data_IF_677098431805
#
_entry.id   IF_677098431805
#
_cell.length_a   1.000
_cell.length_b   1.000
_cell.length_c   1.000
_cell.angle_alpha   90.00
_cell.angle_beta   90.00
_cell.angle_gamma   90.00
#
_symmetry.space_group_name_H-M   'P 1'
#
loop_
_entity.id
_entity.type
_entity.pdbx_description
1 polymer ?
#
# COMPACT_ATOMS: atom_id res chain seq x y z
N UNK A 1 -11.16 6.40 12.58
CA UNK A 1 -10.86 6.81 10.77
C UNK A 1 -10.28 8.34 10.91
N UNK A 2 -10.37 9.05 12.27
CA UNK A 2 -10.04 10.49 12.65
C UNK A 2 -8.35 10.31 12.73
N UNK A 3 -8.25 9.29 13.65
CA UNK A 3 -7.39 9.00 14.54
C UNK A 3 -6.03 8.97 12.86
N UNK A 4 -6.45 8.07 11.70
CA UNK A 4 -5.72 7.03 10.91
C UNK A 4 -5.70 8.49 9.60
N UNK A 5 -6.39 8.99 9.33
CA UNK A 5 -6.46 10.12 8.06
C UNK A 5 -6.90 11.44 8.22
N UNK A 6 -7.45 12.05 9.29
CA UNK A 6 -7.20 13.12 9.82
C UNK A 6 -8.85 13.48 9.50
N UNK A 7 -9.24 14.83 9.92
CA UNK A 7 -10.55 15.49 9.57
C UNK A 7 -10.81 15.69 7.91
N UNK A 8 -11.86 15.31 7.32
CA UNK A 8 -12.35 16.42 5.97
C UNK A 8 -11.87 17.64 6.21
N UNK A 9 -11.18 17.84 4.94
CA UNK A 9 -11.37 19.25 4.42
C UNK A 9 -12.40 19.53 3.50
N UNK A 10 -13.16 20.78 4.34
CA UNK A 10 -14.37 21.31 3.18
C UNK A 10 -14.00 22.30 2.49
N UNK A 11 -13.08 22.71 2.33
CA UNK A 11 -12.43 23.84 1.33
C UNK A 11 -11.36 23.39 -0.07
N UNK A 12 -10.92 22.02 0.39
CA UNK A 12 -10.03 21.66 -0.89
C UNK A 12 -10.72 20.94 -2.45
N UNK A 13 -10.68 21.25 -3.38
CA UNK A 13 -11.99 20.46 -4.24
C UNK A 13 -10.65 20.09 -4.51
N UNK A 14 -10.14 19.02 -5.26
CA UNK A 14 -9.60 18.61 -6.91
C UNK A 14 -9.96 19.04 -7.84
N UNK A 15 -8.94 19.49 -8.62
CA UNK A 15 -9.36 19.60 -10.12
C UNK A 15 -9.46 18.21 -10.50
N UNK A 16 -10.64 18.53 -11.85
CA UNK A 16 -10.75 17.22 -12.26
C UNK A 16 -9.62 16.41 -12.89
N UNK A 17 -8.69 17.44 -13.58
CA UNK A 17 -7.45 15.76 -13.43
C UNK A 17 -6.77 15.30 -12.23
N UNK A 18 -6.52 16.19 -11.50
CA UNK A 18 -5.89 15.62 -10.00
C UNK A 18 -6.88 14.59 -9.19
N UNK A 19 -8.33 14.62 -9.51
CA UNK A 19 -9.35 14.09 -9.05
C UNK A 19 -9.44 12.49 -9.71
N UNK A 20 -9.22 12.31 -11.11
CA UNK A 20 -8.84 11.28 -11.39
C UNK A 20 -7.60 10.99 -11.42
N UNK A 21 -6.97 11.11 -10.97
CA UNK A 21 -5.31 10.71 -11.14
C UNK A 21 -5.42 9.78 -9.37
N UNK A 22 -6.08 10.63 -8.44
CA UNK A 22 -6.23 9.68 -6.77
C UNK A 22 -7.23 8.75 -7.26
N UNK A 23 -8.44 8.83 -8.11
CA UNK A 23 -9.26 7.57 -8.06
C UNK A 23 -8.34 6.64 -8.39
N UNK A 24 -7.71 6.63 -9.35
CA UNK A 24 -7.00 5.33 -10.11
C UNK A 24 -5.98 5.07 -9.42
N UNK A 25 -5.25 5.55 -8.65
CA UNK A 25 -4.24 5.58 -7.18
C UNK A 25 -5.02 4.80 -5.97
N UNK A 26 -6.12 4.78 -5.60
CA UNK A 26 -6.71 4.81 -4.57
C UNK A 26 -7.04 3.55 -4.99
N UNK A 27 -7.65 2.85 -6.16
CA UNK A 27 -8.44 2.00 -6.65
C UNK A 27 -7.32 1.07 -7.41
N UNK A 28 -6.15 1.55 -7.58
CA UNK A 28 -4.90 0.82 -7.34
C UNK A 28 -4.47 0.03 -6.19
N UNK A 29 -4.47 0.68 -5.23
CA UNK A 29 -4.30 -0.27 -3.71
C UNK A 29 -5.21 -1.03 -3.75
N UNK A 30 -6.71 -0.42 -3.71
CA UNK A 30 -7.60 -1.76 -3.26
C UNK A 30 -7.45 -2.73 -4.40
N UNK A 31 -7.65 -2.59 -5.48
CA UNK A 31 -7.54 -3.60 -6.51
C UNK A 31 -6.24 -4.83 -6.30
N UNK A 32 -4.76 -4.01 -5.73
CA UNK A 32 -3.78 -5.02 -5.73
C UNK A 32 -4.17 -5.82 -4.36
N UNK A 33 -4.97 -5.31 -3.37
CA UNK A 33 -4.78 -5.37 -2.12
C UNK A 33 -6.11 -6.98 -1.85
N UNK A 34 -7.04 -6.45 -2.72
CA UNK A 34 -7.97 -7.77 -3.09
C UNK A 34 -7.81 -9.27 -3.62
N UNK A 35 -7.11 -8.88 -4.77
CA UNK A 35 -6.03 -9.84 -5.77
C UNK A 35 -5.72 -10.65 -4.83
N UNK A 36 -5.09 -10.10 -4.00
CA UNK A 36 -3.85 -11.05 -3.29
C UNK A 36 -4.17 -11.75 -2.02
N UNK A 37 -3.59 -13.53 -1.70
CA UNK A 37 -4.23 -13.92 -0.83
C UNK A 37 -2.98 -12.89 0.60
N UNK A 38 -3.66 -13.32 1.62
CA UNK A 38 -3.35 -13.00 3.01
C UNK A 38 -2.79 -11.82 3.02
N UNK A 39 -4.15 -10.95 2.48
CA UNK A 39 -4.48 -9.88 2.39
C UNK A 39 -5.61 -9.14 3.20
N UNK A 40 -5.69 -8.39 4.02
CA UNK A 40 -7.19 -7.49 4.60
C UNK A 40 -7.46 -7.26 3.73
N UNK A 41 -9.02 -7.10 3.98
CA UNK A 41 -10.13 -6.79 3.17
C UNK A 41 -9.91 -5.57 3.15
N UNK A 42 -10.79 -4.91 1.81
CA UNK A 42 -10.89 -3.56 1.90
C UNK A 42 -11.98 -2.69 2.37
N UNK A 43 -12.28 -2.55 3.43
CA UNK A 43 -12.82 -1.53 4.20
C UNK A 43 -13.81 -0.38 3.68
N UNK A 44 -13.07 0.59 2.94
CA UNK A 44 -13.03 1.89 2.75
C UNK A 44 -12.12 2.41 1.81
N UNK A 45 -12.42 2.68 0.45
CA UNK A 45 -12.20 4.00 -0.21
C UNK A 45 -12.68 5.20 -0.82
N UNK A 46 -11.83 6.43 -0.46
CA UNK A 46 -11.89 7.75 -0.69
C UNK A 46 -11.13 8.29 -1.41
N UNK A 47 -11.77 9.39 -2.08
CA UNK A 47 -11.11 10.75 -3.20
C UNK A 47 -11.51 12.09 -2.07
N UNK A 48 -11.80 11.87 -0.71
CA UNK A 48 -12.08 13.40 -0.51
C UNK A 48 -10.91 14.03 0.59
N UNK A 49 -10.14 15.06 0.34
CA UNK A 49 -9.21 15.18 0.97
C UNK A 49 -9.13 15.42 2.20
N UNK A 50 -8.00 14.98 3.24
CA UNK A 50 -7.93 15.12 4.38
C UNK A 50 -6.88 16.29 5.13
N UNK A 51 -7.23 16.42 6.45
CA UNK A 51 -6.08 17.67 6.79
C UNK A 51 -4.87 17.67 6.97
N UNK A 52 -4.95 15.38 7.04
CA UNK A 52 -3.24 15.20 7.03
C UNK A 52 -2.57 15.45 5.68
N UNK A 53 -3.20 16.12 4.96
CA UNK A 53 -2.53 16.21 3.39
C UNK A 53 -2.71 15.05 2.54
N UNK A 54 -3.13 14.10 2.90
CA UNK A 54 -3.80 13.17 1.50
C UNK A 54 -4.99 13.16 0.97
N UNK A 55 -4.41 13.08 0.02
CA UNK A 55 -6.05 13.38 -1.01
C UNK A 55 -6.68 12.26 -1.38
N UNK A 56 -6.76 11.31 -0.70
CA UNK A 56 -7.30 10.03 -0.84
C UNK A 56 -6.64 9.18 0.41
N UNK A 57 -7.23 8.22 0.29
CA UNK A 57 -7.20 6.96 1.20
C UNK A 57 -7.62 5.66 0.81
N UNK A 58 -7.16 4.77 0.97
CA UNK A 58 -7.32 3.31 1.08
C UNK A 58 -7.63 2.56 2.23
N UNK A 59 -8.40 2.15 3.29
CA UNK A 59 -8.68 1.66 4.02
C UNK A 59 -9.01 -0.17 4.15
N UNK A 60 -7.71 -0.77 4.72
CA UNK A 60 -8.18 -2.41 4.71
C UNK A 60 -8.06 -2.05 6.36
N UNK A 61 -9.28 -2.89 7.39
CA UNK A 61 -9.50 -3.94 8.07
C UNK A 61 -9.05 -4.97 8.49
N UNK A 62 -8.16 -6.05 8.98
CA UNK A 62 -8.49 -7.40 9.18
C UNK A 62 -9.68 -7.58 9.72
N UNK A 63 -10.23 -9.02 9.28
CA UNK A 63 -11.36 -9.69 10.00
C UNK A 63 -11.20 -10.43 11.30
N UNK A 64 -9.69 -10.95 11.70
CA UNK A 64 -9.16 -10.85 12.86
C UNK A 64 -8.11 -10.55 13.16
N UNK A 65 -7.79 -10.07 14.49
CA UNK A 65 -6.27 -9.24 15.07
C UNK A 65 -5.49 -10.41 14.90
N UNK A 66 -4.01 -10.09 14.06
CA UNK A 66 -3.46 -11.15 14.07
C UNK A 66 -2.02 -10.46 14.61
N UNK A 67 -1.18 -10.84 15.48
CA UNK A 67 -0.33 -10.60 15.99
C UNK A 67 1.28 -10.92 15.58
N UNK A 68 1.14 -12.04 14.08
CA UNK A 68 2.19 -12.46 13.95
C UNK A 68 1.92 -11.95 11.98
N UNK A 69 2.86 -11.49 11.55
CA UNK A 69 3.01 -11.28 10.09
C UNK A 69 4.18 -12.21 9.52
N UNK A 70 3.73 -13.10 8.57
CA UNK A 70 4.53 -13.99 7.82
C UNK A 70 5.27 -12.97 6.53
N UNK A 71 6.01 -13.92 6.07
CA UNK A 71 6.94 -12.93 4.96
C UNK A 71 6.10 -12.68 3.89
N UNK A 72 5.18 -13.78 3.61
CA UNK A 72 4.40 -13.58 2.55
C UNK A 72 3.37 -12.33 2.82
N UNK A 73 3.00 -12.43 4.11
CA UNK A 73 1.90 -10.93 4.19
C UNK A 73 2.58 -9.70 4.35
N UNK A 74 4.21 -9.55 4.40
CA UNK A 74 4.74 -8.39 4.38
C UNK A 74 5.14 -8.35 3.11
N UNK A 75 5.34 -9.10 2.08
CA UNK A 75 6.05 -8.84 0.82
C UNK A 75 4.15 -8.65 0.18
N UNK A 76 3.13 -9.23 0.24
CA UNK A 76 1.87 -8.34 -0.20
C UNK A 76 1.61 -7.38 0.43
N UNK A 77 1.76 -6.60 1.43
CA UNK A 77 1.65 -5.42 1.95
C UNK A 77 2.26 -4.65 1.15
N UNK A 78 3.67 -4.56 0.61
CA UNK A 78 4.82 -3.63 -0.05
C UNK A 78 3.87 -3.92 -1.45
N UNK A 79 3.39 -4.83 -2.11
CA UNK A 79 2.73 -4.69 -3.32
C UNK A 79 1.46 -3.69 -3.23
N UNK A 80 0.75 -3.93 -2.19
CA UNK A 80 -0.28 -2.95 -1.90
C UNK A 80 0.04 -1.64 -2.16
N UNK A 81 1.27 -1.13 -1.53
CA UNK A 81 2.09 0.17 -0.76
C UNK A 81 2.35 0.90 -3.05
N UNK A 82 2.39 -0.29 -3.22
CA UNK A 82 3.24 0.02 -4.69
C UNK A 82 1.95 0.32 -5.58
N UNK A 83 0.96 -0.06 -5.35
CA UNK A 83 -0.50 -0.02 -5.99
C UNK A 83 -0.81 0.90 -6.66
N UNK A 84 -1.14 2.04 -5.71
CA UNK A 84 -1.36 3.44 -6.52
C UNK A 84 -0.67 4.02 -7.32
N UNK A 85 0.79 4.13 -7.35
CA UNK A 85 1.27 4.39 -8.36
C UNK A 85 1.62 3.46 -9.84
N UNK A 86 1.61 1.77 -9.66
CA UNK A 86 1.37 1.37 -10.35
C UNK A 86 0.52 1.65 -11.35
N UNK A 87 -0.60 1.38 -10.95
CA UNK A 87 -1.92 2.26 -11.44
C UNK A 87 -1.82 3.69 -12.43
N UNK A 88 -1.08 4.74 -11.76
CA UNK A 88 -0.67 6.08 -12.36
C UNK A 88 0.15 5.24 -13.89
N UNK A 89 0.97 4.63 -13.40
CA UNK A 89 1.79 4.30 -14.69
C UNK A 89 1.56 3.32 -15.43
N UNK A 90 0.64 2.69 -15.50
CA UNK A 90 0.05 2.05 -16.10
C UNK A 90 -0.88 2.84 -16.84
N UNK A 91 -1.51 3.71 -16.37
CA UNK A 91 -3.16 4.18 -17.44
C UNK A 91 -2.54 5.58 -17.70
N UNK A 92 -1.74 6.63 -16.97
CA UNK A 92 -1.08 7.61 -17.36
C UNK A 92 0.19 7.80 -18.01
N UNK A 93 0.90 6.98 -18.02
CA UNK A 93 2.54 6.47 -18.56
C UNK A 93 3.64 7.58 -17.74
N UNK A 94 2.87 8.24 -16.57
CA UNK A 94 3.50 8.45 -15.44
C UNK A 94 3.11 8.83 -14.31
N UNK A 95 4.03 9.23 -13.10
CA UNK A 95 3.47 8.73 -11.81
C UNK A 95 3.48 10.53 -11.46
N UNK A 96 3.09 11.02 -9.96
CA UNK A 96 3.05 11.90 -9.07
C UNK A 96 3.69 11.47 -7.69
N UNK A 97 3.68 12.45 -7.06
CA UNK A 97 4.09 12.83 -6.07
C UNK A 97 2.99 12.29 -4.84
N UNK A 98 1.74 12.05 -5.15
CA UNK A 98 0.99 11.02 -4.48
C UNK A 98 1.59 10.29 -3.76
N UNK A 99 1.97 9.06 -4.31
CA UNK A 99 2.50 8.36 -3.77
C UNK A 99 3.44 8.18 -2.27
N UNK A 100 4.42 9.84 -2.54
CA UNK A 100 5.59 9.68 -1.34
C UNK A 100 5.70 8.89 0.12
N UNK A 101 4.37 9.06 0.84
CA UNK A 101 3.96 7.69 1.79
C UNK A 101 4.16 6.54 1.51
N UNK A 102 3.27 6.15 0.66
CA UNK A 102 3.45 4.57 0.47
C UNK A 102 5.10 4.24 0.22
N UNK A 103 5.84 5.01 -0.86
CA UNK A 103 7.10 4.48 -0.58
C UNK A 103 7.97 4.47 0.05
N UNK A 104 7.45 5.09 0.85
CA UNK A 104 8.48 5.53 2.64
C UNK A 104 7.72 4.69 3.25
N UNK A 105 6.19 3.51 3.46
CA UNK A 105 5.85 2.99 3.97
C UNK A 105 6.44 1.52 3.67
N UNK A 106 6.37 1.39 2.04
CA UNK A 106 7.04 -0.02 1.66
C UNK A 106 8.52 0.28 1.91
N UNK A 107 9.53 0.96 1.75
CA UNK A 107 10.90 1.03 1.71
C UNK A 107 11.02 0.50 3.39
N UNK A 108 10.08 1.42 4.47
CA UNK A 108 10.32 0.97 6.09
C UNK A 108 10.03 -0.78 6.48
N UNK A 109 8.70 -1.11 5.44
CA UNK A 109 8.43 -2.33 5.90
C UNK A 109 9.34 -3.61 5.34
N UNK A 110 10.12 -3.45 3.96
CA UNK A 110 11.00 -4.01 3.23
C UNK A 110 12.10 -3.79 3.65
N UNK A 111 12.39 -2.68 4.55
CA UNK A 111 13.94 -2.73 5.75
C UNK A 111 13.98 -3.62 6.61
N UNK A 112 12.59 -3.31 7.11
CA UNK A 112 12.17 -4.07 8.66
C UNK A 112 12.50 -5.74 8.68
N UNK A 113 11.88 -6.51 7.09
CA UNK A 113 11.69 -8.07 7.11
C UNK A 113 13.32 -8.06 6.73
N UNK A 114 14.02 -7.62 6.04
CA UNK A 114 15.56 -7.86 6.17
C UNK A 114 16.92 -7.99 7.21
N UNK A 115 16.68 -6.54 8.09
CA UNK A 115 17.51 -5.61 9.38
C UNK A 115 16.98 -6.74 10.63
N UNK A 116 15.41 -7.05 10.66
CA UNK A 116 14.90 -7.36 12.14
C UNK A 116 13.63 -8.73 12.06
N UNK A 117 13.36 -9.05 10.87
CA UNK A 117 12.33 -9.93 10.89
C UNK A 117 12.99 -11.12 10.50
N UNK A 118 14.15 -11.34 10.56
CA UNK A 118 14.38 -13.17 9.91
C UNK A 118 14.06 -13.51 8.24
N UNK A 119 13.58 -12.68 7.55
CA UNK A 119 12.57 -12.72 5.98
C UNK A 119 13.64 -12.58 5.02
N UNK A 120 15.07 -12.26 5.52
CA UNK A 120 15.94 -12.12 3.98
C UNK A 120 16.35 -13.32 3.52
N UNK A 121 16.74 -14.03 2.33
CA UNK A 121 17.21 -15.12 1.53
C UNK A 121 18.66 -14.65 1.87
N UNK A 122 19.28 -13.34 2.21
CA UNK A 122 20.64 -13.47 1.69
C UNK A 122 21.31 -13.49 3.50
N UNK A 123 20.96 -12.89 4.66
CA UNK A 123 21.25 -13.07 5.87
C UNK A 123 20.56 -14.04 6.92
N UNK A 124 19.27 -14.63 6.22
CA UNK A 124 18.36 -16.00 6.82
C UNK A 124 17.88 -15.05 8.78
N UNK A 125 18.42 -15.60 10.03
CA UNK A 125 18.04 -15.27 10.95
C UNK A 125 18.91 -14.14 11.66
N UNK A 126 19.82 -13.51 10.84
CA UNK A 126 20.61 -12.56 10.99
C UNK A 126 19.93 -11.30 11.84
N UNK A 127 20.11 -10.84 12.80
CA UNK A 127 19.69 -9.24 13.45
C UNK A 127 20.72 -8.35 12.81
N UNK A 128 20.71 -7.64 11.92
CA UNK A 128 21.21 -6.30 11.18
C UNK A 128 20.77 -5.12 12.05
N UNK A 129 19.92 -4.84 12.35
CA UNK A 129 20.02 -3.32 13.08
C UNK A 129 19.18 -3.74 14.88
N UNK A 130 19.55 -2.56 15.50
CA UNK A 130 19.35 -2.72 16.84
C UNK A 130 18.58 -1.57 17.06
N UNK A 131 17.67 -1.43 18.04
CA UNK A 131 16.45 -0.23 18.48
C UNK A 131 17.10 0.26 19.60
N UNK A 132 17.76 1.16 19.41
CA UNK A 132 18.56 2.06 20.85
C UNK A 132 17.47 2.20 21.63
N UNK A 133 16.03 2.68 21.69
CA UNK A 133 14.87 3.14 22.40
C UNK A 133 13.78 2.98 22.20
N UNK A 134 12.84 1.84 23.25
CA UNK A 134 11.90 1.52 23.05
C UNK A 134 10.88 3.33 23.13
N UNK A 135 11.57 3.56 24.03
CA UNK A 135 10.83 5.06 24.86
C UNK A 135 10.85 6.15 24.02
N UNK A 136 11.70 6.47 23.26
CA UNK A 136 11.38 7.83 22.45
C UNK A 136 11.71 7.37 21.01
N UNK A 137 10.59 6.30 20.52
CA UNK A 137 10.81 6.70 18.67
C UNK A 137 11.72 6.30 18.25
N UNK A 138 12.92 5.35 18.90
CA UNK A 138 13.74 5.25 18.71
C UNK A 138 14.19 4.53 16.81
N UNK A 139 14.83 5.66 16.63
CA UNK A 139 15.62 5.22 15.45
C UNK A 139 16.30 3.88 15.15
N UNK A 140 16.46 2.97 14.52
CA UNK A 140 16.58 1.93 14.28
C UNK A 140 18.43 2.21 13.71
N UNK A 141 19.34 1.72 14.40
CA UNK A 141 20.98 1.78 13.90
C UNK A 141 21.22 0.79 13.51
N UNK A 142 22.14 0.42 12.29
CA UNK A 142 22.11 -1.04 11.68
C UNK A 142 23.74 -1.45 12.66
N UNK A 143 23.51 -2.82 12.59
CA UNK A 143 24.81 -3.50 13.47
C UNK A 143 25.31 -4.26 12.80
N UNK A 144 25.43 -3.78 11.30
CA UNK A 144 26.74 -4.07 10.18
C UNK A 144 28.02 -3.39 9.91
N UNK A 145 28.82 -4.36 8.95
CA UNK A 145 29.81 -3.36 8.39
C UNK A 145 29.30 -2.40 7.04
N UNK A 146 29.94 -1.90 6.20
CA UNK A 146 29.43 -1.28 5.54
C UNK A 146 28.84 -2.07 3.55
N UNK A 147 29.90 -2.89 4.02
CA UNK A 147 29.62 -4.00 2.94
C UNK A 147 28.69 -5.25 3.02
N UNK A 148 28.15 -5.35 4.09
CA UNK A 148 26.54 -5.57 4.68
C UNK A 148 25.21 -4.37 4.73
N UNK A 149 26.09 -3.30 4.51
CA UNK A 149 24.73 -2.55 4.33
C UNK A 149 24.49 -2.24 3.34
N UNK A 150 25.16 -2.05 2.29
CA UNK A 150 25.45 -2.12 0.80
C UNK A 150 24.48 -3.28 0.41
N UNK A 151 24.52 -4.19 0.70
CA UNK A 151 23.62 -5.40 0.53
C UNK A 151 22.05 -5.42 0.66
N UNK A 152 21.75 -4.99 2.13
CA UNK A 152 20.97 -4.45 2.75
C UNK A 152 19.68 -3.59 2.00
N UNK A 153 20.89 -2.71 1.56
CA UNK A 153 20.06 -2.05 0.81
C UNK A 153 19.80 -2.25 -0.75
N UNK A 154 20.51 -3.48 -1.42
CA UNK A 154 20.57 -4.33 -2.68
C UNK A 154 18.80 -4.97 -2.41
N UNK A 155 18.88 -5.83 -1.41
CA UNK A 155 17.94 -6.28 -1.15
C UNK A 155 16.63 -5.74 -0.74
N UNK A 156 16.51 -4.58 -0.35
CA UNK A 156 15.57 -3.78 -0.20
C UNK A 156 15.01 -2.95 -1.59
N UNK A 157 16.04 -3.00 -2.06
CA UNK A 157 15.26 -2.31 -3.40
C UNK A 157 14.62 -3.30 -4.45
N UNK A 158 15.58 -4.80 -4.64
CA UNK A 158 15.23 -5.74 -5.22
C UNK A 158 13.35 -6.01 -4.58
N UNK A 159 13.35 -6.31 -3.37
CA UNK A 159 11.82 -6.23 -2.88
C UNK A 159 10.86 -5.41 -3.49
N UNK A 160 11.06 -4.24 -3.10
CA UNK A 160 10.28 -3.25 -3.54
C UNK A 160 10.16 -3.37 -5.24
N UNK A 161 11.19 -3.59 -6.03
CA UNK A 161 10.95 -3.75 -7.32
C UNK A 161 10.32 -5.52 -7.34
N UNK A 162 10.33 -6.55 -7.27
CA UNK A 162 9.62 -7.26 -7.10
C UNK A 162 8.11 -7.31 -6.35
N UNK A 163 8.13 -6.51 -5.60
CA UNK A 163 6.27 -6.35 -5.35
C UNK A 163 6.03 -5.00 -6.51
N UNK A 164 6.38 -4.45 -6.59
CA UNK A 164 5.80 -3.14 -7.56
C UNK A 164 5.92 -4.03 -9.12
N UNK A 165 6.17 -4.63 -9.97
CA UNK A 165 5.93 -6.01 -10.59
C UNK A 165 4.80 -6.80 -10.27
N UNK A 166 4.36 -7.46 -8.97
CA UNK A 166 3.60 -8.07 -9.43
C UNK A 166 2.36 -7.17 -9.14
N UNK A 167 2.21 -6.23 -8.35
CA UNK A 167 1.35 -4.83 -8.44
C UNK A 167 0.59 -4.63 -9.64
N UNK A 168 2.03 -4.63 -10.69
CA UNK A 168 1.62 -4.03 -11.79
C UNK A 168 1.22 -5.24 -12.62
N UNK A 169 1.52 -6.50 -12.73
CA UNK A 169 0.93 -7.46 -13.04
C UNK A 169 -0.75 -7.70 -12.69
N UNK A 170 -1.25 -7.39 -11.50
CA UNK A 170 -2.79 -7.88 -11.47
C UNK A 170 -3.46 -6.74 -11.66
N UNK A 171 -2.37 -5.72 -11.94
CA UNK A 171 -3.35 -4.59 -12.67
C UNK A 171 -3.36 -4.49 -13.92
N UNK A 172 -3.00 -5.00 -14.64
CA UNK A 172 -2.88 -5.47 -16.28
C UNK A 172 -3.78 -6.56 -16.25
N UNK A 173 -3.67 -7.48 -15.45
CA UNK A 173 -4.77 -8.23 -16.03
C UNK A 173 -6.29 -8.26 -15.54
N UNK A 174 -6.57 -6.93 -14.55
CA UNK A 174 -7.33 -6.65 -14.04
C UNK A 174 -7.75 -5.08 -14.44
N UNK A 175 -7.64 -4.69 -15.59
CA UNK A 175 -7.22 -3.23 -16.22
C UNK A 175 -8.52 -3.02 -16.69
N UNK A 176 -9.67 -3.29 -16.84
CA UNK A 176 -11.22 -3.42 -17.56
C UNK A 176 -12.09 -3.20 -15.72
N UNK A 177 -11.50 -3.75 -14.89
CA UNK A 177 -12.18 -3.34 -13.25
C UNK A 177 -11.13 -2.40 -13.21
N UNK A 178 -9.89 -2.24 -12.60
CA UNK A 178 -9.69 -0.88 -12.85
C UNK A 178 -10.01 0.41 -13.17
N UNK A 179 -10.51 0.57 -14.66
CA UNK A 179 -11.47 1.64 -15.26
C UNK A 179 -12.41 1.56 -14.72
N UNK A 180 -13.47 0.46 -14.41
CA UNK A 180 -14.80 0.69 -14.03
C UNK A 180 -15.23 1.22 -12.63
N UNK A 181 -14.17 0.66 -11.77
CA UNK A 181 -14.02 0.87 -10.18
C UNK A 181 -13.30 2.46 -10.30
N UNK A 182 -12.44 2.73 -10.78
CA UNK A 182 -12.24 4.52 -10.77
C UNK A 182 -12.85 5.29 -11.53
N UNK A 183 -14.15 5.00 -12.10
CA UNK A 183 -15.18 5.84 -12.89
C UNK A 183 -16.59 5.66 -11.72
N UNK A 184 -16.23 4.89 -11.07
CA UNK A 184 -17.24 4.56 -10.05
C UNK A 184 -17.30 5.38 -8.62
N UNK A 185 -15.51 5.14 -8.31
CA UNK A 185 -15.33 6.01 -7.21
C UNK A 185 -15.52 7.81 -7.42
N UNK A 186 -14.86 7.98 -8.73
CA UNK A 186 -15.28 9.39 -9.23
C UNK A 186 -16.38 9.92 -9.42
N UNK A 187 -17.64 8.91 -9.14
CA UNK A 187 -19.20 9.74 -8.91
C UNK A 187 -18.98 9.67 -7.35
N UNK A 188 -18.79 8.77 -6.96
CA UNK A 188 -19.40 8.41 -5.42
C UNK A 188 -18.22 9.13 -4.54
N UNK A 189 -17.07 9.52 -4.50
CA UNK A 189 -16.55 9.95 -4.11
C UNK A 189 -15.63 9.10 -2.60
N UNK A 190 -16.83 8.26 -2.39
CA UNK A 190 -16.61 7.38 -1.34
C UNK A 190 -16.85 6.13 -1.86
N UNK A 191 -16.29 4.59 -1.31
CA UNK A 191 -16.75 3.49 -1.28
C UNK A 191 -16.82 3.16 -0.06
N UNK A 192 -17.51 2.76 0.63
CA UNK A 192 -18.05 1.82 1.85
C UNK A 192 -18.26 0.19 1.81
N UNK A 193 -17.81 -0.67 2.85
CA UNK A 193 -18.05 -2.10 2.75
C UNK A 193 -19.32 -2.75 2.64
N UNK A 194 -20.33 -1.37 3.22
CA UNK A 194 -21.92 -1.96 3.42
C UNK A 194 -22.24 -1.85 1.65
N UNK A 195 -21.52 -1.10 0.92
CA UNK A 195 -22.14 -1.02 -0.38
C UNK A 195 -21.76 -2.37 -1.41
N UNK A 196 -20.85 -3.21 -0.67
CA UNK A 196 -20.47 -4.45 -1.16
C UNK A 196 -21.86 -5.55 -1.87
N UNK A 197 -23.31 -5.39 -1.61
CA UNK A 197 -24.41 -5.86 -1.87
C UNK A 197 -24.26 -5.38 -3.63
N UNK A 198 -23.92 -4.25 -3.97
CA UNK A 198 -23.67 -3.95 -5.54
C UNK A 198 -23.23 -5.15 -6.22
N UNK A 199 -23.43 -5.20 -7.86
CA UNK A 199 -22.66 -6.17 -8.60
C UNK A 199 -20.54 -5.51 -8.57
N UNK A 200 -20.64 -4.08 -8.53
CA UNK A 200 -19.27 -3.59 -8.94
C UNK A 200 -18.17 -3.47 -7.83
N UNK A 201 -18.70 -3.73 -6.39
CA UNK A 201 -17.57 -4.08 -5.68
C UNK A 201 -17.28 -5.70 -4.76
N UNK A 202 -18.34 -6.24 -5.07
CA UNK A 202 -18.22 -7.83 -4.60
C UNK A 202 -16.77 -8.24 -5.05
N UNK A 203 -15.88 -7.97 -5.72
CA UNK A 203 -14.74 -8.35 -6.44
C UNK A 203 -13.35 -7.80 -5.23
N UNK A 204 -13.82 -6.84 -4.74
CA UNK A 204 -13.22 -6.36 -3.63
C UNK A 204 -12.95 -7.15 -2.52
N UNK A 205 -13.80 -8.14 -2.42
CA UNK A 205 -13.37 -9.16 -1.36
C UNK A 205 -11.58 -10.05 -1.70
N UNK A 206 -11.21 -10.45 -0.12
CA UNK A 206 -9.97 -11.14 -0.80
C UNK A 206 -10.53 -13.13 -0.61
N UNK A 207 -10.36 -13.14 -1.60
CA UNK A 207 -10.55 -14.83 -2.10
C UNK A 207 -10.79 -15.32 -0.14
N UNK A 208 -11.76 -16.29 -0.09
CA UNK A 208 -11.81 -17.06 1.12
C UNK A 208 -10.92 -18.47 0.68
N UNK A 209 -9.80 -18.46 1.31
CA UNK A 209 -9.55 -19.84 1.79
C UNK A 209 -10.29 -20.86 1.85
#
# INVERSE_FOLDING_TARGET
ETVIAGYQRKNKVLNPKEKRIVAYHEIGHALVAAKQTNSAPVAKITIVPRTSGALGYTLQVPEEETNLLSREEAFNKIATFTGGRAAEELIFGSYTSGASNDIEQATRLARNMVTRLGMSKEFDMMALATVNSQYLGGDASLACSEGTAEKIDQEVLELIKSAHAKAMEILKDNVDKLHELAAFLMERETITGEERSEEHTSELQSPRT
#
